data_IF_500941722442
#
_entry.id   IF_500941722442
#
_cell.length_a   1.000
_cell.length_b   1.000
_cell.length_c   1.000
_cell.angle_alpha   90.00
_cell.angle_beta   90.00
_cell.angle_gamma   90.00
#
_symmetry.space_group_name_H-M   'P 1'
#
loop_
_entity.id
_entity.type
_entity.pdbx_description
1 polymer ?
#
# COMPACT_ATOMS: atom_id res chain seq x y z
N UNK A 1 -28.60 4.27 -13.91
CA UNK A 1 -27.29 4.00 -12.52
C UNK A 1 -27.40 5.35 -12.23
N UNK A 2 -27.47 5.72 -10.92
CA UNK A 2 -26.65 7.22 -10.82
C UNK A 2 -24.96 6.75 -10.33
N UNK A 3 -24.46 7.59 -11.05
CA UNK A 3 -22.79 7.41 -10.74
C UNK A 3 -22.58 7.99 -9.55
N UNK A 4 -22.77 7.91 -8.59
CA UNK A 4 -22.76 8.59 -7.48
C UNK A 4 -21.08 8.57 -6.71
N UNK A 5 -20.21 9.36 -6.78
CA UNK A 5 -19.19 10.30 -5.68
C UNK A 5 -19.42 8.58 -4.59
N UNK A 6 -18.49 8.54 -4.54
CA UNK A 6 -18.11 7.01 -3.35
C UNK A 6 -17.95 7.87 -2.59
N UNK A 7 -18.10 7.89 -0.68
CA UNK A 7 -18.19 9.00 -0.04
C UNK A 7 -16.56 9.96 0.18
N UNK A 8 -17.18 11.16 1.47
CA UNK A 8 -15.88 11.70 1.22
C UNK A 8 -15.18 11.27 2.91
N UNK A 9 -14.24 10.62 2.40
CA UNK A 9 -13.14 10.35 3.68
C UNK A 9 -12.17 11.51 4.36
N UNK A 10 -11.83 11.68 5.77
CA UNK A 10 -10.35 12.75 6.00
C UNK A 10 -9.13 11.72 5.78
N UNK A 11 -8.26 12.50 4.97
CA UNK A 11 -6.95 11.79 5.37
C UNK A 11 -6.21 12.42 6.40
N UNK A 12 -5.85 11.39 7.66
CA UNK A 12 -5.09 12.01 8.58
C UNK A 12 -3.52 11.78 8.49
N UNK A 13 -2.83 11.36 7.45
CA UNK A 13 -1.49 11.03 7.29
C UNK A 13 -1.46 10.49 6.21
N UNK A 14 -0.58 10.95 5.66
CA UNK A 14 0.04 9.83 4.17
C UNK A 14 1.38 9.93 4.20
N UNK A 15 2.37 8.75 3.51
CA UNK A 15 3.65 8.45 3.90
C UNK A 15 4.06 7.45 2.39
N UNK A 16 5.14 7.77 1.64
CA UNK A 16 5.40 7.01 0.86
C UNK A 16 7.03 6.52 0.65
N UNK A 17 7.39 5.64 0.34
CA UNK A 17 9.12 4.93 0.19
C UNK A 17 9.50 4.75 -0.98
N UNK A 18 10.35 4.99 -1.52
CA UNK A 18 10.78 4.41 -2.85
C UNK A 18 12.02 3.54 -2.56
N UNK A 19 12.99 3.49 -3.75
CA UNK A 19 14.28 2.85 -3.22
C UNK A 19 15.22 3.97 -2.32
N UNK A 20 16.28 3.21 -2.18
CA UNK A 20 17.38 4.12 -1.81
C UNK A 20 18.41 4.49 -2.31
N UNK A 21 19.60 5.41 -2.59
CA UNK A 21 20.39 5.44 -3.21
C UNK A 21 19.96 6.16 -4.69
N UNK A 22 20.50 5.64 -6.02
CA UNK A 22 20.93 6.51 -7.19
C UNK A 22 19.40 6.28 -7.74
N UNK A 23 19.04 4.95 -7.56
CA UNK A 23 17.93 4.59 -7.98
C UNK A 23 16.57 5.62 -7.75
N UNK A 24 16.89 6.11 -6.47
CA UNK A 24 15.55 6.66 -5.24
C UNK A 24 15.65 8.03 -5.95
N UNK A 25 16.53 8.52 -7.01
CA UNK A 25 16.47 10.13 -7.43
C UNK A 25 15.62 10.51 -8.14
N UNK A 26 14.69 11.56 -7.17
CA UNK A 26 13.67 12.40 -7.94
C UNK A 26 12.52 11.44 -7.78
N UNK A 27 12.24 11.00 -6.89
CA UNK A 27 10.72 9.62 -6.28
C UNK A 27 10.12 10.01 -5.58
N UNK A 28 9.27 10.22 -4.98
CA UNK A 28 8.71 11.49 -3.47
C UNK A 28 9.12 9.91 -2.53
N UNK A 29 9.61 10.19 -1.53
CA UNK A 29 9.71 8.96 -0.19
C UNK A 29 11.42 8.43 -0.49
N UNK A 30 11.82 8.99 -1.37
CA UNK A 30 13.72 8.44 -1.44
C UNK A 30 14.04 8.47 0.03
N UNK A 31 14.51 7.30 0.16
CA UNK A 31 15.33 6.98 1.49
C UNK A 31 16.95 7.30 1.42
N UNK A 32 17.60 7.94 2.18
CA UNK A 32 18.92 8.00 1.85
C UNK A 32 19.78 6.89 2.31
N UNK A 33 19.12 5.67 3.49
CA UNK A 33 19.78 4.94 3.30
C UNK A 33 19.03 3.55 3.31
N UNK A 34 19.74 2.29 3.46
CA UNK A 34 18.76 1.06 3.37
C UNK A 34 18.00 1.00 4.44
N UNK A 35 16.57 0.40 4.55
CA UNK A 35 15.46 0.20 5.77
C UNK A 35 16.37 -1.12 6.54
N UNK A 36 15.91 -0.85 8.17
CA UNK A 36 16.14 -1.56 8.82
C UNK A 36 15.69 -3.29 8.41
N UNK A 37 16.54 -4.12 9.03
CA UNK A 37 15.89 -5.31 8.96
C UNK A 37 15.15 -5.66 10.31
N UNK A 38 13.85 -6.72 9.76
CA UNK A 38 12.73 -7.04 10.46
C UNK A 38 12.91 -7.90 10.58
N UNK A 39 12.96 -8.61 12.24
CA UNK A 39 13.05 -10.11 13.06
C UNK A 39 12.27 -10.67 11.92
N UNK A 40 12.16 -11.88 11.17
CA UNK A 40 11.80 -13.10 11.11
C UNK A 40 10.83 -12.86 9.61
N UNK A 41 11.46 -11.28 9.03
CA UNK A 41 11.19 -11.17 7.67
C UNK A 41 12.50 -10.95 7.28
N UNK A 42 13.42 -11.47 6.39
CA UNK A 42 15.15 -11.25 6.09
C UNK A 42 14.92 -11.91 4.69
N UNK A 43 14.62 -12.42 3.97
CA UNK A 43 14.35 -12.84 2.26
C UNK A 43 14.30 -12.13 1.51
N UNK A 44 13.10 -11.18 1.98
CA UNK A 44 12.80 -9.96 0.79
C UNK A 44 12.48 -8.68 1.35
N UNK A 45 12.83 -7.35 0.37
CA UNK A 45 12.08 -6.15 1.07
C UNK A 45 10.80 -5.70 1.12
N UNK A 46 9.75 -6.61 1.36
CA UNK A 46 8.42 -6.47 1.12
C UNK A 46 7.94 -6.23 2.61
N UNK A 47 8.51 -6.93 3.55
CA UNK A 47 8.45 -7.14 5.11
C UNK A 47 8.41 -5.81 5.30
N UNK A 48 9.72 -5.32 5.24
CA UNK A 48 10.91 -3.74 5.98
C UNK A 48 9.70 -3.05 5.14
N UNK A 49 9.58 -3.13 4.19
CA UNK A 49 9.16 -1.70 3.15
C UNK A 49 7.50 -1.30 3.50
N UNK A 50 6.94 -2.84 3.85
CA UNK A 50 5.24 -2.35 4.62
C UNK A 50 5.40 -1.83 5.96
N UNK A 51 6.35 -2.42 6.87
CA UNK A 51 6.58 -2.17 8.42
C UNK A 51 7.10 -0.57 8.33
N UNK A 52 7.78 -0.25 7.45
CA UNK A 52 8.31 1.37 7.12
C UNK A 52 7.68 2.30 6.71
N UNK A 53 6.71 2.24 5.68
CA UNK A 53 5.79 2.89 5.52
C UNK A 53 4.58 2.74 6.32
N UNK A 54 4.06 2.22 7.00
CA UNK A 54 3.34 2.51 7.59
C UNK A 54 3.66 2.81 9.49
N UNK A 55 4.85 2.28 9.92
CA UNK A 55 5.11 3.51 10.82
C UNK A 55 5.68 4.74 10.83
N UNK A 56 5.81 5.35 9.59
CA UNK A 56 5.86 7.08 9.06
C UNK A 56 4.57 7.55 8.91
N UNK A 57 4.00 6.78 8.33
CA UNK A 57 2.35 6.99 8.40
C UNK A 57 1.67 7.12 9.81
N UNK A 58 1.99 6.26 10.52
CA UNK A 58 0.94 6.23 11.91
C UNK A 58 2.08 7.56 12.76
N UNK A 59 3.12 7.46 12.71
CA UNK A 59 3.79 8.19 13.74
C UNK A 59 4.19 7.09 15.14
N UNK A 60 5.54 7.55 16.08
CA UNK A 60 5.66 7.02 16.36
C UNK A 60 5.03 6.52 17.77
N UNK A 61 4.88 5.21 18.11
CA UNK A 61 4.32 4.94 19.85
C UNK A 61 4.75 5.99 21.03
N UNK A 62 3.65 6.32 21.52
CA UNK A 62 4.06 6.93 22.85
C UNK A 62 4.15 8.20 22.50
N UNK A 63 4.52 9.17 21.44
CA UNK A 63 4.43 10.64 21.02
C UNK A 63 3.05 11.21 20.66
N UNK A 64 2.46 12.86 20.85
CA UNK A 64 1.44 13.37 20.43
C UNK A 64 1.46 13.32 18.92
N UNK A 65 2.42 12.56 18.18
CA UNK A 65 1.82 12.63 16.90
C UNK A 65 1.39 11.28 16.09
N UNK A 66 1.32 10.43 17.58
CA UNK A 66 1.05 8.90 17.27
C UNK A 66 -0.28 8.98 16.85
N UNK A 67 -0.78 8.80 15.09
CA UNK A 67 -2.48 8.67 14.70
C UNK A 67 -3.10 7.80 15.54
N UNK A 68 -2.66 6.40 15.64
CA UNK A 68 -3.14 5.17 16.62
C UNK A 68 -3.66 6.04 17.55
N UNK A 69 -3.26 6.13 18.65
CA UNK A 69 -3.45 6.57 19.69
C UNK A 69 -4.38 5.34 20.59
N UNK A 70 -5.41 6.23 20.98
CA UNK A 70 -7.14 5.64 21.58
C UNK A 70 -7.49 4.98 20.55
N UNK A 71 -7.54 4.86 18.69
CA UNK A 71 -8.21 4.35 18.10
C UNK A 71 -7.41 2.55 17.41
N UNK A 72 -6.50 2.34 18.31
CA UNK A 72 -6.18 1.10 18.06
C UNK A 72 -6.77 -0.04 17.67
N UNK A 73 -7.99 -0.30 18.91
CA UNK A 73 -9.00 -1.77 18.58
C UNK A 73 -9.86 -1.19 17.55
N UNK A 74 -10.53 -0.23 17.20
CA UNK A 74 -10.91 0.59 16.13
C UNK A 74 -10.52 0.81 14.57
N UNK A 75 -9.02 0.28 14.52
CA UNK A 75 -7.67 0.34 13.41
C UNK A 75 -8.12 -0.95 12.84
N UNK A 76 -8.44 -0.51 10.92
CA UNK A 76 -8.23 -1.72 10.12
C UNK A 76 -7.22 -1.52 9.35
N UNK A 77 -6.34 -2.69 8.76
CA UNK A 77 -5.42 -2.84 7.62
C UNK A 77 -5.66 -3.14 6.53
N UNK A 78 -5.69 -2.40 5.44
CA UNK A 78 -5.38 -2.70 4.02
C UNK A 78 -4.51 -2.93 3.30
N UNK A 79 -4.32 -3.74 3.22
CA UNK A 79 -3.15 -4.04 1.87
C UNK A 79 -3.31 -4.46 0.52
N UNK A 80 -2.50 -3.98 0.05
CA UNK A 80 -2.49 -3.64 -1.80
C UNK A 80 -1.49 -4.04 -2.37
N UNK A 81 -1.37 -5.37 -3.23
CA UNK A 81 -0.34 -5.82 -3.93
C UNK A 81 -0.57 -6.69 -4.89
N UNK A 82 0.03 -6.22 -5.73
CA UNK A 82 -0.35 -7.60 -7.41
C UNK A 82 0.59 -8.94 -7.20
N UNK A 83 1.24 -9.13 -6.72
CA UNK A 83 2.05 -10.28 -6.50
C UNK A 83 2.61 -10.54 -5.57
N UNK A 84 2.76 -9.66 -4.08
CA UNK A 84 2.95 -10.09 -2.90
C UNK A 84 4.38 -9.93 -2.61
N UNK A 85 4.67 -11.09 -1.61
CA UNK A 85 6.39 -11.47 -1.39
C UNK A 85 7.02 -12.47 -2.42
N UNK A 86 6.78 -12.07 -3.48
CA UNK A 86 7.24 -13.26 -4.90
C UNK A 86 8.47 -13.52 -4.74
N UNK A 87 9.63 -12.49 -4.21
CA UNK A 87 10.72 -13.22 -3.52
C UNK A 87 10.69 -14.13 -2.39
N UNK A 88 9.72 -14.32 -1.75
CA UNK A 88 10.13 -15.16 -0.63
C UNK A 88 9.89 -16.45 -0.93
N UNK A 89 8.36 -16.17 -1.73
CA UNK A 89 7.98 -17.18 -2.18
C UNK A 89 8.39 -18.20 -3.19
N UNK A 90 9.16 -17.53 -3.92
CA UNK A 90 10.07 -17.99 -4.89
C UNK A 90 11.03 -18.86 -4.06
N UNK A 91 11.55 -18.07 -3.34
CA UNK A 91 12.92 -18.89 -2.51
C UNK A 91 12.23 -20.49 -1.75
N UNK A 92 11.32 -20.14 -1.12
CA UNK A 92 10.48 -21.09 -0.38
C UNK A 92 10.03 -22.47 -1.37
N UNK A 93 9.66 -22.08 -2.16
CA UNK A 93 9.36 -23.05 -3.48
C UNK A 93 10.87 -23.51 -4.20
N UNK A 94 11.80 -22.76 -4.06
CA UNK A 94 12.98 -23.21 -5.07
C UNK A 94 13.61 -24.65 -3.55
N UNK A 95 13.58 -23.95 -2.43
CA UNK A 95 13.74 -24.66 -1.41
C UNK A 95 13.39 -26.21 -1.25
N UNK A 96 12.01 -26.31 -1.14
CA UNK A 96 11.11 -27.36 -1.42
C UNK A 96 11.07 -28.11 -2.51
N UNK A 97 11.91 -27.70 -3.78
CA UNK A 97 12.12 -28.25 -4.85
C UNK A 97 13.79 -29.15 -4.73
N UNK A 98 14.28 -28.25 -3.94
CA UNK A 98 15.50 -29.05 -3.69
C UNK A 98 15.27 -30.17 -2.51
N UNK A 99 14.15 -30.70 -1.84
CA UNK A 99 14.80 -31.47 -0.84
C UNK A 99 14.47 -30.73 0.41
N UNK A 100 15.01 -29.39 0.53
CA UNK A 100 15.47 -28.98 1.77
C UNK A 100 14.43 -29.11 2.75
N UNK A 101 14.48 -29.52 4.29
CA UNK A 101 13.50 -29.16 5.23
C UNK A 101 13.08 -27.11 5.00
N UNK A 102 11.62 -27.71 4.83
CA UNK A 102 10.91 -26.62 4.32
C UNK A 102 11.25 -25.59 6.45
N UNK A 103 11.85 -24.56 6.16
CA UNK A 103 11.83 -23.49 7.56
C UNK A 103 11.05 -23.10 7.59
N UNK A 104 9.75 -23.83 8.90
CA UNK A 104 8.77 -23.27 8.91
C UNK A 104 8.32 -21.69 8.74
N UNK A 105 9.38 -20.90 9.05
CA UNK A 105 9.50 -19.58 9.16
C UNK A 105 9.24 -18.80 7.80
N UNK A 106 9.69 -19.78 6.42
CA UNK A 106 9.45 -19.19 5.41
C UNK A 106 8.04 -18.81 5.14
N UNK A 107 7.42 -20.56 5.52
CA UNK A 107 5.85 -20.67 5.33
C UNK A 107 5.23 -19.46 5.41
N UNK A 108 5.31 -19.11 6.71
CA UNK A 108 4.57 -17.76 7.40
C UNK A 108 5.10 -16.34 6.50
N UNK A 109 6.52 -16.11 6.54
CA UNK A 109 6.74 -15.16 6.11
C UNK A 109 6.21 -14.93 4.33
N UNK A 110 6.08 -16.16 3.84
CA UNK A 110 5.44 -15.74 2.49
C UNK A 110 4.28 -14.96 2.10
N UNK A 111 3.13 -15.52 3.48
CA UNK A 111 1.90 -14.71 3.63
C UNK A 111 2.13 -12.89 3.80
N UNK A 112 1.23 -12.09 2.54
CA UNK A 112 1.76 -10.95 2.60
C UNK A 112 1.15 -10.24 3.64
N UNK A 113 0.31 -10.96 4.37
CA UNK A 113 -0.34 -10.35 5.67
C UNK A 113 0.38 -10.39 6.90
N UNK A 114 1.50 -11.26 6.90
CA UNK A 114 2.11 -11.42 8.35
C UNK A 114 2.80 -10.44 8.73
N UNK A 115 3.41 -9.68 7.96
CA UNK A 115 4.43 -8.80 8.83
C UNK A 115 3.28 -7.80 9.26
N UNK A 116 2.26 -7.24 9.21
CA UNK A 116 1.25 -6.44 9.61
C UNK A 116 1.00 -7.04 11.24
N UNK A 117 1.49 -8.26 11.71
CA UNK A 117 1.61 -8.49 12.78
C UNK A 117 2.51 -7.65 13.78
N UNK A 118 3.16 -7.23 13.55
CA UNK A 118 4.06 -6.05 13.84
C UNK A 118 3.81 -4.81 14.02
N UNK A 119 2.92 -4.17 13.41
CA UNK A 119 2.41 -3.08 13.27
C UNK A 119 0.84 -3.06 14.57
N UNK A 120 0.05 -4.35 14.40
CA UNK A 120 -0.67 -5.16 15.14
C UNK A 120 -0.23 -4.53 16.65
N UNK A 121 0.53 -5.35 17.08
CA UNK A 121 1.50 -5.79 18.46
C UNK A 121 2.09 -3.79 18.71
N UNK A 122 2.87 -3.15 18.18
CA UNK A 122 3.46 -2.21 18.32
C UNK A 122 2.08 -1.09 18.63
N UNK A 123 0.67 -0.73 17.57
CA UNK A 123 -0.12 0.18 18.00
C UNK A 123 -1.07 -0.07 18.27
N UNK A 124 -1.61 -1.38 18.85
CA UNK A 124 -2.56 -2.21 19.28
C UNK A 124 -3.68 -2.08 18.47
N UNK A 125 -3.79 -2.02 17.42
CA UNK A 125 -4.33 -2.62 16.22
C UNK A 125 -5.15 -3.83 16.08
N UNK A 126 -6.36 -3.68 16.25
CA UNK A 126 -7.24 -5.46 16.50
C UNK A 126 -8.15 -4.94 15.61
N UNK A 127 -8.60 -3.91 14.60
CA UNK A 127 -9.83 -4.25 13.78
C UNK A 127 -9.42 -5.34 12.35
N UNK A 128 -10.16 -5.27 11.33
CA UNK A 128 -9.72 -6.46 10.33
C UNK A 128 -8.36 -6.38 9.15
N UNK A 129 -7.64 -7.17 9.46
CA UNK A 129 -6.59 -7.31 8.08
C UNK A 129 -6.45 -7.86 7.32
N UNK A 130 -6.78 -6.93 5.55
CA UNK A 130 -7.34 -7.51 4.63
C UNK A 130 -5.74 -7.82 3.55
N UNK A 131 -5.33 -8.53 2.67
CA UNK A 131 -4.85 -7.87 1.56
C UNK A 131 -5.52 -8.43 0.07
N UNK A 132 -5.43 -7.46 -0.73
CA UNK A 132 -6.00 -6.90 -2.19
C UNK A 132 -5.37 -7.92 -2.88
N UNK A 133 -5.13 -8.32 -3.38
CA UNK A 133 -4.35 -8.60 -5.22
C UNK A 133 -5.36 -9.20 -5.66
N UNK A 134 -5.14 -7.86 -6.85
CA UNK A 134 -5.95 -7.39 -7.99
C UNK A 134 -4.61 -7.41 -9.24
N UNK A 135 -5.27 -6.93 -10.48
CA UNK A 135 -4.28 -7.11 -11.46
C UNK A 135 -4.59 -5.53 -12.18
N UNK A 136 -5.83 -4.93 -12.47
CA UNK A 136 -6.24 -3.69 -13.11
C UNK A 136 -6.08 -2.75 -12.15
N UNK A 137 -6.71 -2.85 -10.83
CA UNK A 137 -6.85 -1.63 -9.93
C UNK A 137 -6.58 -1.64 -8.42
N UNK A 138 -5.25 -2.67 -8.11
CA UNK A 138 -4.93 -3.07 -6.76
C UNK A 138 -5.51 -1.46 -5.52
N UNK A 139 -4.26 -0.32 -5.72
CA UNK A 139 -4.83 0.86 -4.96
C UNK A 139 -6.55 1.31 -5.07
N UNK A 140 -7.11 0.96 -6.25
CA UNK A 140 -8.40 1.65 -6.30
C UNK A 140 -9.40 0.56 -5.60
N UNK A 141 -9.30 -0.69 -5.42
CA UNK A 141 -9.85 -1.41 -4.76
C UNK A 141 -9.58 -1.77 -3.31
N UNK A 142 -8.75 -1.63 -2.78
CA UNK A 142 -7.81 -1.19 -1.53
C UNK A 142 -9.20 0.20 -0.63
N UNK A 143 -8.82 0.92 -1.87
CA UNK A 143 -9.90 2.33 -1.42
C UNK A 143 -11.27 1.85 -1.13
N UNK A 144 -11.68 1.14 -1.87
CA UNK A 144 -13.06 0.88 -1.94
C UNK A 144 -13.36 -0.10 -0.80
N UNK A 145 -12.28 -0.96 -0.16
CA UNK A 145 -12.97 -2.21 0.91
C UNK A 145 -12.28 -0.97 1.95
N UNK A 146 -11.50 0.08 2.29
CA UNK A 146 -11.10 0.79 3.06
C UNK A 146 -12.11 1.74 3.32
N UNK A 147 -13.19 2.38 2.29
CA UNK A 147 -14.34 3.24 2.02
C UNK A 147 -15.46 2.46 3.02
N UNK A 148 -16.17 0.96 2.98
CA UNK A 148 -16.71 0.31 3.06
C UNK A 148 -16.60 0.13 4.58
N UNK A 149 -15.32 -0.16 5.04
CA UNK A 149 -14.66 -0.80 6.71
C UNK A 149 -15.47 0.67 7.47
N UNK A 150 -14.99 1.83 6.77
CA UNK A 150 -15.34 3.21 7.43
C UNK A 150 -16.91 3.16 8.10
N UNK A 151 -18.03 2.69 6.78
CA UNK A 151 -19.12 2.55 7.51
C UNK A 151 -19.64 1.80 8.68
N UNK A 152 -18.88 0.82 8.92
CA UNK A 152 -18.81 0.42 10.50
C UNK A 152 -18.09 1.04 11.72
N UNK A 153 -19.56 1.35 12.43
CA UNK A 153 -19.16 2.77 13.47
C UNK A 153 -18.00 2.05 14.79
N UNK A 154 -17.83 0.99 14.28
CA UNK A 154 -17.05 0.24 15.36
C UNK A 154 -15.24 0.30 15.20
N UNK A 155 -15.01 0.46 13.58
CA UNK A 155 -13.67 0.78 12.86
C UNK A 155 -13.80 2.51 12.71
N UNK A 156 -12.99 3.27 13.44
CA UNK A 156 -12.79 4.47 13.60
C UNK A 156 -11.51 5.22 11.93
N UNK A 157 -10.69 4.25 12.23
CA UNK A 157 -9.71 4.74 11.22
C UNK A 157 -9.39 2.85 10.09
N UNK A 158 -8.75 3.30 8.87
CA UNK A 158 -8.12 2.58 8.08
C UNK A 158 -6.96 2.67 7.59
N UNK A 159 -5.86 2.01 7.70
CA UNK A 159 -4.59 2.17 6.90
C UNK A 159 -4.66 1.33 6.01
N UNK A 160 -4.65 1.69 4.57
CA UNK A 160 -4.24 1.60 3.42
C UNK A 160 -2.90 1.53 3.20
N UNK A 161 -2.28 0.38 2.51
CA UNK A 161 -0.87 0.38 2.36
C UNK A 161 -0.90 -0.71 0.70
N UNK A 162 0.22 0.91 -0.22
CA UNK A 162 0.50 -0.20 -0.99
C UNK A 162 1.81 -0.40 -1.13
N UNK A 163 2.45 -2.03 -2.38
CA UNK A 163 3.30 -1.85 -2.08
C UNK A 163 3.80 -2.96 -2.99
N UNK A 164 4.76 -2.75 -3.54
CA UNK A 164 5.42 -3.74 -4.50
C UNK A 164 7.08 -3.75 -4.35
N UNK A 165 7.55 -5.14 -5.12
CA UNK A 165 8.97 -4.94 -5.18
C UNK A 165 9.51 -5.03 -6.41
N UNK A 166 10.73 -4.90 -7.06
CA UNK A 166 11.14 -5.45 -7.85
C UNK A 166 11.01 -6.42 -8.74
N UNK A 167 10.19 -6.67 -9.19
CA UNK A 167 9.65 -7.91 -10.20
C UNK A 167 11.01 -8.81 -10.60
N UNK A 168 10.93 -9.95 -9.98
CA UNK A 168 11.79 -11.00 -10.24
C UNK A 168 11.71 -12.03 -11.44
N UNK A 169 12.04 -12.91 -11.93
CA UNK A 169 12.35 -13.63 -13.35
C UNK A 169 10.86 -14.16 -13.15
N UNK A 170 10.22 -14.78 -12.18
CA UNK A 170 8.69 -15.25 -12.19
C UNK A 170 7.75 -14.59 -12.80
N UNK A 171 7.67 -13.15 -11.95
CA UNK A 171 6.54 -12.25 -11.77
C UNK A 171 6.67 -11.39 -13.30
N UNK A 172 8.48 -11.52 -14.04
CA UNK A 172 8.61 -11.23 -15.51
C UNK A 172 7.79 -12.08 -16.34
N UNK A 173 8.07 -13.13 -16.19
CA UNK A 173 7.25 -14.18 -17.19
C UNK A 173 5.88 -14.42 -17.10
N UNK A 174 5.33 -13.97 -15.65
CA UNK A 174 3.34 -14.15 -16.13
C UNK A 174 2.83 -12.67 -16.41
N UNK A 175 3.27 -11.50 -15.91
CA UNK A 175 3.33 -10.32 -16.63
C UNK A 175 3.49 -10.73 -18.09
N UNK A 176 4.54 -11.38 -18.78
CA UNK A 176 4.80 -11.44 -20.25
C UNK A 176 3.44 -11.73 -20.46
N UNK A 177 2.99 -12.96 -20.09
CA UNK A 177 1.91 -14.06 -20.65
C UNK A 177 0.46 -13.12 -20.58
N UNK A 178 0.66 -12.46 -19.11
CA UNK A 178 -0.55 -11.95 -18.86
C UNK A 178 -1.05 -10.54 -19.80
N UNK A 179 0.09 -9.97 -20.30
CA UNK A 179 0.02 -9.19 -21.46
C UNK A 179 -0.13 -9.56 -22.59
N UNK A 180 0.56 -10.82 -23.50
CA UNK A 180 0.11 -11.60 -24.08
C UNK A 180 -1.48 -11.73 -24.59
N UNK A 181 -1.73 -12.02 -22.97
CA UNK A 181 -3.71 -12.61 -23.44
C UNK A 181 -4.31 -11.05 -22.85
N UNK A 182 -3.82 -10.24 -22.61
CA UNK A 182 -4.48 -8.65 -22.75
C UNK A 182 -5.09 -8.36 -21.34
N UNK A 183 -4.54 -8.68 -20.74
CA UNK A 183 -4.90 -8.98 -19.17
C UNK A 183 -3.35 -8.72 -18.30
N UNK A 184 -2.78 -7.24 -18.90
CA UNK A 184 -1.77 -6.94 -17.75
C UNK A 184 -1.29 -5.41 -17.32
N UNK A 185 -0.64 -5.16 -16.14
CA UNK A 185 -0.62 -3.94 -15.98
C UNK A 185 0.86 -4.21 -16.15
N UNK A 186 1.47 -2.42 -16.57
CA UNK A 186 2.77 -2.18 -15.92
C UNK A 186 3.70 -2.66 -14.81
N UNK A 187 4.93 -3.14 -14.77
CA UNK A 187 5.23 -3.68 -13.66
C UNK A 187 6.31 -2.63 -12.98
N UNK A 188 6.66 -2.12 -11.52
CA UNK A 188 7.50 -1.40 -10.71
C UNK A 188 8.82 -1.43 -11.42
N UNK A 189 9.21 -0.83 -11.66
CA UNK A 189 10.82 -1.21 -12.10
C UNK A 189 11.33 -0.89 -10.73
N UNK A 190 11.35 -0.80 -9.77
CA UNK A 190 12.12 -0.79 -8.27
C UNK A 190 11.22 -0.98 -6.69
N UNK A 191 11.47 -1.02 -5.81
CA UNK A 191 10.94 -0.88 -4.85
C UNK A 191 9.89 -0.15 -4.06
N UNK A 192 8.52 -0.20 -4.35
CA UNK A 192 8.34 1.30 -3.72
C UNK A 192 6.71 0.73 -2.30
N UNK A 193 6.19 1.49 -1.64
CA UNK A 193 5.18 1.61 -0.64
C UNK A 193 4.80 2.81 -0.47
N UNK A 194 3.44 3.08 -0.31
CA UNK A 194 2.77 4.04 0.11
C UNK A 194 2.05 3.61 1.56
N UNK A 195 1.90 4.62 2.06
CA UNK A 195 0.28 4.11 3.40
C UNK A 195 -0.42 5.68 3.21
N UNK A 196 -1.48 5.02 3.23
CA UNK A 196 -2.34 6.32 3.61
C UNK A 196 -3.34 6.16 4.87
N UNK A 197 -3.61 6.76 5.65
CA UNK A 197 -4.28 6.54 7.08
C UNK A 197 -6.24 7.55 6.58
N UNK A 198 -6.79 6.97 6.76
CA UNK A 198 -8.28 7.22 6.50
C UNK A 198 -8.94 7.16 7.63
N UNK A 199 -10.28 8.42 7.89
CA UNK A 199 -11.00 8.38 9.10
C UNK A 199 -12.26 8.54 8.38
N UNK A 200 -13.54 8.45 9.14
CA UNK A 200 -14.84 9.64 8.65
C UNK A 200 -14.50 10.80 8.77
N UNK A 201 -15.12 11.63 7.89
CA UNK A 201 -15.28 13.15 8.53
C UNK A 201 -16.22 13.62 9.51
N UNK A 202 -15.85 13.93 10.88
CA UNK A 202 -16.90 14.20 12.00
C UNK A 202 -17.72 15.51 11.79
N UNK A 203 -16.58 16.33 11.43
CA UNK A 203 -16.66 17.43 11.31
C UNK A 203 -16.25 18.36 10.36
N UNK A 204 -16.62 19.75 9.35
CA UNK A 204 -16.25 20.13 8.10
C UNK A 204 -14.71 21.17 8.65
N UNK A 205 -13.66 20.31 9.82
CA UNK A 205 -12.66 21.48 9.82
C UNK A 205 -11.58 20.55 8.80
N UNK A 206 -10.98 21.86 8.10
CA UNK A 206 -9.96 21.92 7.09
C UNK A 206 -8.89 20.61 6.95
N UNK A 207 -9.51 19.58 7.60
CA UNK A 207 -8.56 18.44 7.24
C UNK A 207 -8.50 17.91 5.44
N UNK A 208 -7.33 17.34 5.22
CA UNK A 208 -7.48 16.87 3.74
C UNK A 208 -8.66 15.61 3.66
N UNK A 209 -9.51 15.79 2.02
CA UNK A 209 -10.34 14.65 1.85
C UNK A 209 -10.40 13.86 1.29
N UNK A 210 -10.74 13.09 1.39
CA UNK A 210 -10.39 11.92 -0.51
C UNK A 210 -11.99 11.56 -0.39
N UNK A 211 -11.82 11.55 -1.63
CA UNK A 211 -13.07 11.15 -2.67
C UNK A 211 -12.92 10.52 -3.85
N UNK A 212 -13.57 8.94 -3.74
CA UNK A 212 -13.70 8.57 -4.49
C UNK A 212 -14.41 8.44 -5.91
N UNK A 213 -14.16 8.62 -7.08
CA UNK A 213 -14.52 8.90 -8.19
C UNK A 213 -14.55 7.67 -9.18
N UNK A 214 -15.89 7.11 -9.56
CA UNK A 214 -15.67 6.34 -10.79
C UNK A 214 -14.98 7.19 -11.82
N UNK A 215 -14.32 6.41 -12.92
CA UNK A 215 -13.87 6.99 -14.28
C UNK A 215 -14.94 6.89 -15.10
N UNK A 216 -15.82 8.13 -15.77
CA UNK A 216 -16.42 7.83 -16.72
C UNK A 216 -15.75 7.53 -17.77
N UNK A 217 -16.00 6.07 -18.84
CA UNK A 217 -15.08 5.94 -20.03
C UNK A 217 -15.00 7.17 -21.00
N UNK A 218 -13.96 7.71 -20.88
CA UNK A 218 -13.81 8.98 -22.06
C UNK A 218 -12.67 10.06 -21.60
N UNK A 219 -12.51 9.73 -20.12
CA UNK A 219 -11.09 10.94 -19.36
C UNK A 219 -10.32 10.53 -19.13
N UNK A 220 -8.66 10.15 -19.78
CA UNK A 220 -7.36 10.27 -20.03
C UNK A 220 -7.19 11.36 -18.66
N UNK A 221 -6.64 11.24 -17.45
CA UNK A 221 -6.24 11.92 -16.49
C UNK A 221 -4.78 12.09 -17.31
N UNK A 222 -4.36 13.00 -17.89
CA UNK A 222 -2.78 13.67 -17.74
C UNK A 222 -2.23 14.34 -16.54
N UNK A 223 -0.96 13.83 -16.24
CA UNK A 223 -0.20 14.66 -15.66
C UNK A 223 0.58 13.76 -13.99
N UNK A 224 1.34 13.10 -14.69
CA UNK A 224 1.85 12.48 -13.55
C UNK A 224 3.48 12.87 -14.12
N UNK A 225 5.06 13.02 -13.37
CA UNK A 225 6.10 13.15 -14.86
C UNK A 225 6.54 11.62 -14.49
N UNK A 226 7.53 11.80 -15.82
CA UNK A 226 7.94 10.43 -16.18
C UNK A 226 8.46 9.33 -15.10
N UNK A 227 9.19 10.00 -14.20
CA UNK A 227 9.64 9.40 -13.02
C UNK A 227 8.63 8.34 -12.55
N UNK A 228 7.43 8.81 -12.08
CA UNK A 228 6.42 8.07 -11.17
C UNK A 228 5.73 7.21 -12.34
N UNK A 229 5.91 6.99 -13.08
CA UNK A 229 5.09 6.29 -14.14
C UNK A 229 5.83 4.81 -14.04
N UNK A 230 6.88 5.22 -13.65
CA UNK A 230 8.08 3.99 -13.74
C UNK A 230 7.15 2.94 -12.07
N UNK A 231 6.42 3.08 -11.56
CA UNK A 231 6.53 2.47 -10.35
C UNK A 231 5.19 1.30 -10.71
N UNK A 232 4.92 1.55 -11.95
CA UNK A 232 3.46 0.39 -12.01
C UNK A 232 2.45 0.85 -12.12
N UNK A 233 1.13 -0.13 -11.35
CA UNK A 233 -0.03 0.52 -10.26
C UNK A 233 0.18 1.78 -9.64
N UNK A 234 1.56 1.43 -8.41
CA UNK A 234 1.07 1.93 -7.35
C UNK A 234 1.26 3.37 -7.66
N UNK A 235 2.22 4.30 -9.01
CA UNK A 235 1.90 5.65 -9.71
C UNK A 235 1.13 6.59 -8.99
N UNK A 236 -0.40 6.38 -9.61
CA UNK A 236 -1.21 7.47 -8.93
C UNK A 236 -1.48 7.29 -7.47
N UNK A 237 -1.33 5.92 -6.55
CA UNK A 237 -1.59 6.03 -5.34
C UNK A 237 0.26 6.41 -4.84
N UNK A 238 0.81 6.80 -5.36
CA UNK A 238 2.22 7.20 -4.56
C UNK A 238 1.94 8.55 -4.73
N UNK A 239 1.10 9.17 -5.66
CA UNK A 239 1.27 10.73 -6.10
C UNK A 239 0.16 11.51 -5.34
N UNK A 240 -0.81 10.15 -4.92
CA UNK A 240 -1.86 11.32 -3.34
C UNK A 240 -1.35 11.45 -2.42
N UNK A 241 -0.46 9.73 -2.29
CA UNK A 241 -0.23 10.07 -0.97
C UNK A 241 1.19 10.99 -0.53
N UNK A 242 1.95 11.49 -1.69
CA UNK A 242 3.19 12.22 -1.67
C UNK A 242 2.45 13.30 -1.60
N UNK A 243 1.44 14.08 -1.81
CA UNK A 243 0.59 15.37 -2.18
C UNK A 243 -0.20 14.96 -1.00
N UNK A 244 -0.62 14.41 -0.34
CA UNK A 244 -1.80 14.18 0.90
C UNK A 244 -0.46 14.71 2.08
N UNK A 245 0.85 13.97 2.17
CA UNK A 245 1.80 14.12 3.05
C UNK A 245 2.11 15.73 3.21
N UNK A 246 2.20 15.95 1.89
CA UNK A 246 2.75 17.55 1.77
C UNK A 246 1.53 18.50 1.97
N UNK A 247 0.94 18.66 1.70
CA UNK A 247 -0.45 19.33 1.62
C UNK A 247 -1.76 18.72 2.53
N UNK A 248 -1.21 18.94 3.97
CA UNK A 248 -2.68 18.49 4.89
C UNK A 248 -4.04 19.33 5.05
N UNK A 249 -4.62 19.99 4.07
CA UNK A 249 -5.52 20.45 4.20
C UNK A 249 -6.46 20.83 2.71
N UNK A 250 -5.91 19.88 1.60
CA UNK A 250 -6.44 19.96 -0.01
C UNK A 250 -7.82 19.28 -0.27
N UNK A 251 -8.14 18.95 -1.37
CA UNK A 251 -9.23 18.31 -1.64
C UNK A 251 -8.56 16.66 -2.62
N UNK A 252 -8.35 15.89 -2.38
CA UNK A 252 -7.98 14.93 -3.72
C UNK A 252 -8.89 14.00 -4.02
N UNK A 253 -8.86 13.76 -5.48
CA UNK A 253 -9.93 12.49 -6.12
C UNK A 253 -9.30 11.95 -6.55
N UNK A 254 -9.46 10.44 -5.90
CA UNK A 254 -8.74 9.16 -6.42
C UNK A 254 -9.94 8.95 -7.57
N UNK A 255 -9.02 8.50 -8.66
CA UNK A 255 -10.09 8.07 -10.03
C UNK A 255 -9.81 6.52 -9.75
N UNK A 256 -11.11 5.77 -10.01
CA UNK A 256 -11.42 4.48 -9.57
C UNK A 256 -11.60 3.67 -11.08
N UNK A 257 -10.43 2.39 -11.78
CA UNK A 257 -10.59 2.61 -12.82
C UNK A 257 -11.82 1.13 -12.84
N UNK A 258 -12.47 0.79 -13.72
CA UNK A 258 -13.35 0.16 -13.93
C UNK A 258 -13.13 -1.30 -14.33
#
# INVERSE_FOLDING_TARGET
MPSGLLSHRAIVDAACLTPWGDEASGLPGAASQELPPIVGFAISRFGPLVHAVATACLGPTGAPDNHVGRYGAGTAIVLATMYGDAVTVDTATQWAVAGNLSNPLLFFQSVSTSILSHLTRRYGIHGPLTCISAIHDPAGDALRVADALLDDLELHQVLVIGVETKPNERVCRVSELAAADGWGSRLPAGDAAAALLLRRIETDTGVARLTLSETSPGSASGGSGEPVRSLGWLSNFMALCADAGTRRHETYTYKLSL
#
